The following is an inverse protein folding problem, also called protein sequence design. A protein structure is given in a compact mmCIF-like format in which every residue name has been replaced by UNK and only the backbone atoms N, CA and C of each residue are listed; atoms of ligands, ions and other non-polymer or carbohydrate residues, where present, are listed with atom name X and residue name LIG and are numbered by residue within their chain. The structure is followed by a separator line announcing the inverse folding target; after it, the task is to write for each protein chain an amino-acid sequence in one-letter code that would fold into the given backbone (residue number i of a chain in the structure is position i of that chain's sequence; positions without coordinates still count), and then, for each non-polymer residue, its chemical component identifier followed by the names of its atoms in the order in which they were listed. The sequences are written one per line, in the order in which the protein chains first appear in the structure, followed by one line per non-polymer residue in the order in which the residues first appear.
data_IF_028668477222
#
_entry.id   IF_028668477222
#
_cell.length_a   1.000
_cell.length_b   1.000
_cell.length_c   1.000
_cell.angle_alpha   90.00
_cell.angle_beta   90.00
_cell.angle_gamma   90.00
#
_symmetry.space_group_name_H-M   'P 1'
#
loop_
_entity.id
_entity.type
_entity.pdbx_description
1 polymer ?
#
# COMPACT_ATOMS: atom_id res chain seq x y z
N UNK A 1 21.34 -1.72 -7.91
CA UNK A 1 20.28 -2.07 -9.01
C UNK A 1 20.23 -3.95 -8.90
N UNK A 2 20.96 -5.04 -7.78
CA UNK A 2 20.77 -5.98 -7.89
C UNK A 2 19.37 -6.44 -6.74
N UNK A 3 18.79 -5.60 -5.82
CA UNK A 3 17.90 -5.75 -4.87
C UNK A 3 16.80 -5.33 -5.61
N UNK A 4 16.19 -4.33 -5.99
CA UNK A 4 14.99 -3.86 -6.81
C UNK A 4 14.65 -4.93 -8.03
N UNK A 5 15.75 -5.46 -8.66
CA UNK A 5 15.02 -7.15 -9.61
C UNK A 5 14.68 -7.92 -8.49
N UNK A 6 15.30 -8.36 -7.76
CA UNK A 6 14.75 -9.65 -6.85
C UNK A 6 13.77 -9.28 -6.04
N UNK A 7 13.34 -8.19 -5.25
CA UNK A 7 12.00 -7.82 -5.36
C UNK A 7 11.09 -7.63 -6.10
N UNK A 8 11.25 -7.17 -7.40
CA UNK A 8 10.76 -7.10 -8.33
C UNK A 8 9.60 -8.49 -8.87
N UNK A 9 10.94 -9.26 -9.01
CA UNK A 9 10.57 -10.65 -9.53
C UNK A 9 9.96 -11.44 -8.04
N UNK A 10 9.99 -11.48 -6.86
CA UNK A 10 8.99 -11.85 -6.09
C UNK A 10 7.94 -11.56 -5.60
N UNK A 11 8.01 -10.05 -6.10
CA UNK A 11 6.16 -9.64 -6.43
C UNK A 11 5.59 -10.04 -7.23
N UNK A 12 6.35 -10.42 -8.47
CA UNK A 12 5.48 -11.08 -9.69
C UNK A 12 5.40 -12.89 -9.54
N UNK A 13 6.55 -13.56 -8.68
CA UNK A 13 6.17 -14.77 -8.98
C UNK A 13 5.31 -15.07 -7.80
N UNK A 14 4.92 -14.72 -6.57
CA UNK A 14 3.49 -15.04 -5.91
C UNK A 14 2.45 -14.23 -6.81
N UNK A 15 2.41 -14.93 -8.02
CA UNK A 15 1.31 -15.83 -8.55
C UNK A 15 -0.38 -15.14 -8.65
N UNK A 16 -0.57 -13.98 -7.59
CA UNK A 16 -1.85 -14.07 -7.97
C UNK A 16 -2.15 -12.05 -7.10
N UNK A 17 -0.39 -11.44 -7.29
CA UNK A 17 -0.31 -9.90 -7.01
C UNK A 17 -0.60 -9.22 -7.78
N UNK A 18 -2.01 -8.61 -8.04
CA UNK A 18 -2.65 -7.69 -8.66
C UNK A 18 -1.40 -6.39 -8.51
N UNK A 19 -1.58 -5.55 -9.29
CA UNK A 19 -0.95 -4.20 -9.22
C UNK A 19 -0.78 -3.58 -7.82
N UNK A 20 -2.30 -3.60 -7.17
CA UNK A 20 -2.41 -2.87 -6.09
C UNK A 20 -2.11 -3.97 -4.59
N UNK A 21 -1.71 -5.00 -4.95
CA UNK A 21 -2.01 -6.07 -3.89
C UNK A 21 -0.13 -5.69 -3.58
N UNK A 22 0.69 -5.18 -4.98
CA UNK A 22 2.28 -5.26 -4.70
C UNK A 22 2.22 -3.98 -3.30
N UNK A 23 1.63 -3.25 -3.38
CA UNK A 23 2.07 -2.49 -2.01
C UNK A 23 1.49 -2.92 -0.45
N UNK A 24 0.80 -3.84 -0.21
CA UNK A 24 0.50 -4.21 0.95
C UNK A 24 1.23 -5.47 1.40
N UNK A 25 1.63 -6.44 0.03
CA UNK A 25 2.82 -6.96 0.24
C UNK A 25 3.64 -6.57 0.51
N UNK A 26 4.83 -5.56 -0.19
CA UNK A 26 5.69 -4.60 0.31
C UNK A 26 5.43 -4.50 1.77
N UNK A 27 4.83 -3.56 2.29
CA UNK A 27 5.11 -3.05 3.85
C UNK A 27 4.97 -4.51 4.32
N UNK A 28 3.89 -5.65 3.93
CA UNK A 28 4.09 -6.71 5.20
C UNK A 28 5.78 -7.27 4.66
N UNK A 29 6.31 -7.72 3.90
CA UNK A 29 7.50 -8.39 3.64
C UNK A 29 8.84 -7.26 4.25
N UNK A 30 8.71 -6.29 4.18
CA UNK A 30 9.26 -4.97 5.03
C UNK A 30 9.24 -5.30 6.68
N UNK A 31 8.11 -5.03 7.16
CA UNK A 31 7.73 -5.34 8.62
C UNK A 31 8.45 -7.02 8.86
N UNK A 32 8.20 -8.01 8.13
CA UNK A 32 8.83 -9.36 8.26
C UNK A 32 10.47 -9.17 8.44
N UNK A 33 11.04 -8.49 7.64
CA UNK A 33 12.83 -8.07 7.61
C UNK A 33 13.06 -6.97 8.86
N UNK A 34 12.22 -6.41 8.96
CA UNK A 34 12.69 -5.51 10.28
C UNK A 34 12.61 -6.43 11.93
N UNK A 35 11.56 -7.02 11.72
CA UNK A 35 11.45 -8.28 12.77
C UNK A 35 12.45 -9.28 12.85
N UNK A 36 13.25 -9.41 11.98
CA UNK A 36 13.98 -10.80 11.89
C UNK A 36 15.32 -10.29 12.51
N UNK A 37 15.54 -9.22 12.07
CA UNK A 37 16.87 -8.49 12.07
C UNK A 37 16.67 -7.37 14.11
N UNK A 38 15.68 -7.73 14.37
CA UNK A 38 15.42 -7.14 15.72
C UNK A 38 15.12 -5.91 15.56
N UNK A 39 14.70 -4.65 14.81
CA UNK A 39 15.04 -3.59 14.85
C UNK A 39 12.98 -3.16 14.76
N UNK A 40 12.37 -4.17 14.68
CA UNK A 40 10.82 -3.98 15.05
C UNK A 40 10.64 -3.38 16.55
N UNK A 41 9.87 -2.18 16.52
CA UNK A 41 9.50 -2.68 18.31
C UNK A 41 7.92 -2.58 18.32
N UNK A 42 7.24 -3.32 18.92
CA UNK A 42 5.45 -3.66 18.07
C UNK A 42 4.81 -3.53 16.70
N UNK A 43 5.59 -3.80 16.41
CA UNK A 43 5.22 -3.86 14.66
C UNK A 43 5.52 -2.56 13.94
N UNK A 44 6.27 -1.54 14.72
CA UNK A 44 6.80 -0.42 14.39
C UNK A 44 8.26 -0.55 13.37
N UNK A 45 8.20 0.34 12.79
CA UNK A 45 9.51 0.51 11.97
C UNK A 45 10.03 1.50 11.76
N UNK A 46 11.03 2.09 11.19
CA UNK A 46 11.61 3.64 10.48
C UNK A 46 12.01 3.08 8.99
N UNK A 47 11.28 3.58 8.50
CA UNK A 47 10.99 2.97 7.31
C UNK A 47 11.19 4.47 6.28
N UNK A 48 12.45 5.45 5.91
CA UNK A 48 12.01 6.51 5.30
C UNK A 48 11.94 6.41 3.89
N UNK A 49 10.75 6.04 3.54
CA UNK A 49 10.54 5.23 1.64
C UNK A 49 9.81 6.91 1.48
N UNK A 50 9.58 7.35 0.20
CA UNK A 50 8.63 8.10 -0.59
C UNK A 50 7.60 7.50 -0.94
N UNK A 51 6.58 7.76 -1.60
CA UNK A 51 5.74 7.24 -2.75
C UNK A 51 6.61 7.39 -3.92
N UNK A 52 7.36 7.94 -4.74
CA UNK A 52 7.95 7.53 -5.69
C UNK A 52 8.76 6.30 -5.91
N UNK A 53 9.42 6.33 -4.74
CA UNK A 53 10.25 5.06 -4.60
C UNK A 53 9.42 3.67 -4.57
N UNK A 54 7.82 4.09 -3.79
CA UNK A 54 7.46 2.76 -3.71
C UNK A 54 6.78 2.38 -5.07
N UNK A 55 6.50 3.89 -5.94
CA UNK A 55 6.04 3.53 -7.26
C UNK A 55 7.32 2.76 -8.09
N UNK A 56 8.60 3.10 -7.68
CA UNK A 56 9.31 2.80 -8.66
C UNK A 56 9.46 0.90 -7.70
N UNK A 57 9.22 0.73 -6.80
CA UNK A 57 9.29 -0.15 -6.75
C UNK A 57 8.20 -1.47 -6.96
N UNK A 58 6.77 -0.98 -7.19
CA UNK A 58 6.24 -1.82 -7.28
C UNK A 58 5.24 -1.57 -8.87
N UNK A 59 6.19 -0.70 -9.60
CA UNK A 59 5.55 -0.63 -10.99
C UNK A 59 4.10 0.32 -10.85
N UNK A 60 4.08 0.66 -9.83
CA UNK A 60 2.79 2.34 -10.31
C UNK A 60 2.70 3.62 -10.03
N UNK A 61 2.30 4.35 -10.41
CA UNK A 61 2.36 5.67 -10.40
C UNK A 61 2.16 6.06 -8.93
N UNK A 62 2.70 6.99 -8.65
CA UNK A 62 2.73 8.00 -7.61
C UNK A 62 1.67 8.01 -6.81
N UNK A 63 0.43 8.44 -7.73
CA UNK A 63 -1.05 8.66 -7.41
C UNK A 63 -1.71 7.42 -6.90
N UNK A 64 -1.19 5.96 -7.38
CA UNK A 64 -1.93 5.12 -7.35
C UNK A 64 -1.46 4.79 -5.99
N UNK A 65 0.40 4.75 -5.36
CA UNK A 65 0.41 4.50 -4.71
C UNK A 65 -0.31 5.52 -3.34
N UNK A 66 -0.21 6.37 -3.52
CA UNK A 66 -1.13 7.26 -2.35
C UNK A 66 -2.29 6.88 -2.10
N UNK A 67 -3.15 6.70 -3.49
CA UNK A 67 -4.45 6.05 -2.87
C UNK A 67 -4.68 5.03 -2.27
N UNK A 68 -3.68 3.59 -2.47
CA UNK A 68 -3.29 2.63 -1.90
C UNK A 68 -2.93 2.57 -0.57
N UNK A 69 -1.73 3.58 -0.13
CA UNK A 69 -1.51 3.67 1.30
C UNK A 69 -2.54 4.61 2.13
N UNK A 70 -3.71 5.19 2.07
CA UNK A 70 -4.69 6.11 1.62
C UNK A 70 -5.51 4.87 2.76
N UNK A 71 -6.19 3.47 2.08
CA UNK A 71 -6.83 2.97 1.84
C UNK A 71 -6.61 2.04 2.91
N UNK A 72 -5.61 1.69 2.69
CA UNK A 72 -4.80 0.67 4.13
C UNK A 72 -4.42 1.78 5.31
N UNK A 73 -4.88 2.79 5.41
CA UNK A 73 -4.99 3.67 7.00
C UNK A 73 -6.44 3.37 7.43
N UNK A 74 -7.52 3.67 6.31
CA UNK A 74 -8.80 3.57 6.57
C UNK A 74 -9.29 2.12 7.07
N UNK A 75 -9.08 1.36 6.04
CA UNK A 75 -9.12 -0.08 6.68
C UNK A 75 -8.48 -0.41 7.68
N UNK A 76 -7.71 0.03 8.80
CA UNK A 76 -7.09 0.40 10.00
C UNK A 76 -6.13 -0.90 10.13
N UNK A 77 -5.33 -1.19 8.86
CA UNK A 77 -4.36 -2.22 8.54
C UNK A 77 -2.52 -1.62 8.77
N UNK A 78 -2.63 0.15 8.54
CA UNK A 78 -1.58 0.58 9.19
C UNK A 78 -1.54 1.80 9.57
N UNK A 79 -0.36 2.39 10.23
CA UNK A 79 -0.67 3.67 10.70
C UNK A 79 1.12 4.54 9.85
N UNK A 80 0.63 5.41 9.88
CA UNK A 80 2.31 6.29 9.53
C UNK A 80 2.58 7.47 9.88
N UNK A 81 3.37 7.79 10.36
CA UNK A 81 3.54 9.22 11.34
C UNK A 81 5.41 9.62 10.67
N UNK A 82 5.43 10.59 10.17
CA UNK A 82 6.96 10.62 9.15
C UNK A 82 7.51 9.67 8.60
N UNK A 83 8.36 8.97 9.32
CA UNK A 83 9.13 8.28 9.14
C UNK A 83 9.29 6.73 9.29
N UNK A 84 8.03 7.14 10.56
CA UNK A 84 7.81 5.90 11.52
C UNK A 84 6.51 4.81 10.76
N UNK A 85 6.70 3.54 10.30
CA UNK A 85 5.36 2.98 9.93
C UNK A 85 5.11 1.82 10.88
N UNK A 86 3.94 1.97 11.53
CA UNK A 86 3.15 0.68 12.20
C UNK A 86 2.11 -0.38 11.38
N UNK A 87 2.40 -1.36 11.57
CA UNK A 87 1.30 -2.49 10.99
C UNK A 87 0.53 -3.09 12.06
N UNK A 88 -0.65 -2.56 11.89
CA UNK A 88 -1.76 -2.31 13.06
C UNK A 88 -2.66 -3.94 12.94
N UNK A 89 -2.52 -4.38 11.71
CA UNK A 89 -3.09 -5.63 11.55
C UNK A 89 -2.39 -6.38 10.54
N UNK A 90 -1.67 -7.18 10.81
CA UNK A 90 -0.68 -8.31 10.05
C UNK A 90 -1.37 -9.32 9.03
N UNK A 91 -2.28 -9.66 9.85
CA UNK A 91 -3.02 -10.97 8.78
C UNK A 91 -4.29 -10.25 8.05
N UNK A 92 -4.50 -8.93 8.23
CA UNK A 92 -5.45 -8.01 6.97
C UNK A 92 -4.32 -8.08 6.24
N UNK A 93 -3.32 -7.38 6.42
CA UNK A 93 -2.53 -7.27 5.74
C UNK A 93 -2.10 -7.84 4.77
N UNK A 94 -1.68 -8.99 5.44
CA UNK A 94 -1.29 -10.27 4.53
C UNK A 94 -2.21 -10.59 3.64
N UNK A 95 -3.18 -10.15 4.01
CA UNK A 95 -4.52 -10.97 3.06
C UNK A 95 -4.53 -10.01 2.11
N UNK A 96 -5.07 -8.46 2.33
CA UNK A 96 -5.08 -7.46 1.03
C UNK A 96 -3.76 -7.22 0.13
N UNK A 97 -2.68 -7.93 0.41
CA UNK A 97 -1.60 -8.53 0.16
C UNK A 97 -1.61 -9.22 -1.07
N UNK A 98 -2.88 -10.74 -1.05
CA UNK A 98 -3.15 -11.79 -1.68
C UNK A 98 -4.50 -11.05 -3.15
N UNK A 99 -5.45 -10.35 -2.93
CA UNK A 99 -6.51 -9.81 -3.71
C UNK A 99 -6.52 -8.54 -4.13
N UNK A 100 -7.02 -8.81 -5.40
CA UNK A 100 -8.07 -7.53 -6.12
C UNK A 100 -8.21 -8.17 -7.13
N UNK A 101 -9.73 -8.02 -7.23
CA UNK A 101 -10.57 -7.37 -8.44
C UNK A 101 -11.89 -6.44 -8.04
N UNK A 102 -12.52 -6.74 -6.77
CA UNK A 102 -13.56 -5.46 -6.48
C UNK A 102 -13.13 -4.11 -6.07
N UNK A 103 -11.67 -3.77 -5.97
CA UNK A 103 -11.76 -2.66 -5.88
C UNK A 103 -11.18 -1.63 -6.82
N UNK A 104 -10.93 -2.15 -7.71
CA UNK A 104 -11.06 -1.41 -9.58
C UNK A 104 -12.50 -0.91 -9.72
N UNK A 105 -13.34 -1.35 -9.24
CA UNK A 105 -14.43 -0.96 -9.55
C UNK A 105 -14.92 0.24 -9.10
N UNK A 106 -14.26 0.69 -7.49
CA UNK A 106 -14.66 1.45 -7.15
C UNK A 106 -14.27 2.80 -7.60
N UNK A 107 -12.90 2.90 -8.73
CA UNK A 107 -12.47 3.63 -9.38
C UNK A 107 -13.27 4.66 -10.32
N UNK A 108 -13.23 3.07 -11.14
CA UNK A 108 -14.42 3.51 -12.48
C UNK A 108 -15.57 3.97 -12.28
N UNK A 109 -16.09 4.39 -11.06
CA UNK A 109 -17.61 4.87 -10.39
C UNK A 109 -17.35 6.64 -10.60
N UNK A 110 -16.27 7.00 -9.67
CA UNK A 110 -15.22 7.80 -9.34
C UNK A 110 -14.94 8.94 -10.16
N UNK A 111 -14.12 8.33 -11.41
CA UNK A 111 -13.27 8.63 -12.42
C UNK A 111 -14.49 9.35 -14.00
N UNK A 112 -16.19 9.17 -13.40
CA UNK A 112 -17.19 9.73 -14.29
C UNK A 112 -17.38 11.23 -14.12
N UNK A 113 -17.07 11.72 -15.28
CA UNK A 113 -17.20 13.41 -14.74
C UNK A 113 -18.65 13.73 -14.36
N UNK A 114 -19.24 13.79 -13.26
CA UNK A 114 -20.39 13.81 -12.92
C UNK A 114 -21.03 13.31 -11.26
N UNK A 115 -19.76 12.53 -10.98
CA UNK A 115 -20.27 11.72 -9.39
C UNK A 115 -20.63 12.40 -8.28
N UNK A 116 -21.74 12.53 -8.05
CA UNK A 116 -22.58 12.88 -6.88
C UNK A 116 -21.55 13.29 -5.69
N UNK A 117 -20.30 12.31 -5.29
CA UNK A 117 -19.35 12.24 -4.31
C UNK A 117 -18.61 14.04 -4.15
N UNK A 118 -18.56 14.00 -5.13
CA UNK A 118 -17.62 15.13 -5.79
C UNK A 118 -18.31 16.82 -5.33
N UNK A 119 -19.72 16.25 -5.11
CA UNK A 119 -20.43 17.47 -4.77
C UNK A 119 -20.78 17.75 -3.72
N UNK A 120 -20.81 16.69 -2.84
CA UNK A 120 -20.88 16.47 -1.14
C UNK A 120 -19.62 17.63 -0.85
N UNK A 121 -18.67 17.47 -1.22
CA UNK A 121 -17.48 18.13 -0.60
C UNK A 121 -17.40 19.73 -0.64
N UNK A 122 -18.28 20.31 -1.65
CA UNK A 122 -18.10 22.00 -1.78
C UNK A 122 -19.00 22.65 -1.25
N UNK A 123 -20.12 21.89 -0.40
CA UNK A 123 -21.07 22.51 0.34
C UNK A 123 -20.51 22.87 2.02
N UNK A 124 -19.15 22.71 2.37
CA UNK A 124 -18.97 22.91 3.76
C UNK A 124 -17.84 24.06 3.70
N UNK A 125 -18.25 24.96 2.77
CA UNK A 125 -17.24 26.27 3.11
C UNK A 125 -17.98 27.42 3.16
#
# INVERSE_FOLDING_TARGET
MQDESVLRERIIDEGDATPSGRIAFLIYEVMLRMRAVGVAQDQSFDFPITQSDLADATGLTPVHVNRMLQRLREDGLIATEGKRWTVLYAAGLRKAAKFEASYLHLDRAKDEPGSEVGKRLRGLI
#
